data_IF_187248624175
#
_entry.id   IF_187248624175
#
_cell.length_a   1.000
_cell.length_b   1.000
_cell.length_c   1.000
_cell.angle_alpha   90.00
_cell.angle_beta   90.00
_cell.angle_gamma   90.00
#
_symmetry.space_group_name_H-M   'P 1'
#
loop_
_entity.id
_entity.type
_entity.pdbx_description
1 polymer ?
#
# COMPACT_ATOMS: atom_id res chain seq x y z
N UNK A 1 18.33 11.43 1.25
CA UNK A 1 17.60 10.63 2.67
C UNK A 1 17.44 8.98 2.25
N UNK A 2 17.18 8.30 1.52
CA UNK A 2 17.13 6.59 1.03
C UNK A 2 18.21 6.24 0.05
N UNK A 3 19.06 6.99 -0.33
CA UNK A 3 20.08 6.42 -0.98
C UNK A 3 20.62 5.03 -0.95
N UNK A 4 20.44 4.08 -2.17
CA UNK A 4 20.37 2.89 -2.14
C UNK A 4 19.46 1.85 -0.92
N UNK A 5 18.66 2.41 -0.82
CA UNK A 5 17.56 2.15 0.10
C UNK A 5 16.06 2.19 -0.69
N UNK A 6 15.49 1.17 -0.49
CA UNK A 6 13.58 1.13 -1.29
C UNK A 6 13.13 2.30 -0.63
N UNK A 7 12.84 3.83 -1.78
CA UNK A 7 11.72 4.51 -1.44
C UNK A 7 10.33 4.55 -1.25
N UNK A 8 10.18 3.95 -1.80
CA UNK A 8 8.23 3.33 -2.10
C UNK A 8 7.90 2.20 -2.39
N UNK A 9 7.45 1.12 -2.01
CA UNK A 9 6.38 0.23 -2.43
C UNK A 9 5.49 0.34 -3.89
N UNK A 10 5.25 -0.44 -4.44
CA UNK A 10 4.61 -0.34 -6.13
C UNK A 10 3.25 -1.52 -5.36
N UNK A 11 2.34 -1.06 -5.08
CA UNK A 11 1.29 -2.41 -4.45
C UNK A 11 -0.04 -2.09 -5.73
N UNK A 12 -0.64 -3.23 -5.49
CA UNK A 12 -2.12 -3.92 -6.87
C UNK A 12 -2.54 -3.62 -4.64
N UNK A 13 -3.74 -2.81 -5.02
CA UNK A 13 -4.97 -3.44 -4.34
C UNK A 13 -5.55 -4.14 -4.39
N UNK A 14 -6.39 -5.43 -3.29
CA UNK A 14 -6.73 -6.41 -3.28
C UNK A 14 -8.19 -6.21 -3.15
N UNK A 15 -9.03 -5.07 -3.22
CA UNK A 15 -10.17 -5.04 -3.03
C UNK A 15 -10.85 -5.08 -1.40
N UNK A 16 -11.65 -4.34 -1.36
CA UNK A 16 -12.57 -5.08 -0.15
C UNK A 16 -12.94 -6.19 0.28
N UNK A 17 -12.75 -7.18 1.45
CA UNK A 17 -13.48 -8.60 1.62
C UNK A 17 -14.70 -9.04 0.82
N UNK A 18 -15.38 -8.08 1.05
CA UNK A 18 -16.85 -7.82 0.44
C UNK A 18 -17.03 -7.49 -1.41
N UNK A 19 -16.94 -7.99 -2.34
CA UNK A 19 -17.28 -8.21 -3.52
C UNK A 19 -17.76 -6.86 -4.16
N UNK A 20 -18.57 -5.91 -3.12
CA UNK A 20 -19.23 -5.04 -3.06
C UNK A 20 -17.88 -3.49 -3.24
N UNK A 21 -18.20 -2.84 -4.67
CA UNK A 21 -17.46 -1.59 -4.92
C UNK A 21 -17.58 -0.37 -3.02
N UNK A 22 -17.69 -0.81 -2.05
CA UNK A 22 -17.88 -0.08 -0.90
C UNK A 22 -16.79 1.45 -0.66
N UNK A 23 -17.80 2.15 -1.02
CA UNK A 23 -17.87 3.94 -0.82
C UNK A 23 -16.66 3.97 0.19
N UNK A 24 -15.30 4.14 -0.08
CA UNK A 24 -14.13 4.09 0.92
C UNK A 24 -13.32 3.62 0.40
N UNK A 25 -12.99 2.24 -0.29
CA UNK A 25 -12.05 1.15 -0.31
C UNK A 25 -11.46 1.43 -2.05
N UNK A 26 -10.43 1.29 -1.94
CA UNK A 26 -9.66 1.29 -3.33
C UNK A 26 -10.26 0.28 -4.24
N UNK A 27 -10.36 0.55 -5.55
CA UNK A 27 -10.87 -0.49 -6.67
C UNK A 27 -10.22 -1.65 -6.35
N UNK A 28 -10.57 -2.84 -6.93
CA UNK A 28 -9.58 -4.00 -6.61
C UNK A 28 -8.90 -3.49 -7.99
N UNK A 29 -7.44 -4.12 -7.96
CA UNK A 29 -6.01 -4.25 -9.33
C UNK A 29 -5.94 -2.63 -9.25
N UNK A 30 -6.46 -1.43 -8.20
CA UNK A 30 -5.56 -0.20 -8.23
C UNK A 30 -4.12 -0.77 -7.48
N UNK A 31 -3.33 0.03 -8.48
CA UNK A 31 -2.05 0.27 -8.58
C UNK A 31 -1.53 1.58 -8.12
N UNK A 32 -1.06 1.65 -6.66
CA UNK A 32 -0.59 2.77 -6.11
C UNK A 32 0.72 2.93 -5.35
N UNK A 33 1.75 3.48 -5.13
CA UNK A 33 2.76 3.86 -4.43
C UNK A 33 2.38 3.58 -3.00
N UNK A 34 3.07 3.14 -2.08
CA UNK A 34 3.42 3.50 -1.02
C UNK A 34 5.06 3.85 -0.49
N UNK A 35 4.98 5.11 -0.17
CA UNK A 35 6.61 5.84 -0.01
C UNK A 35 6.85 6.25 1.75
N UNK A 36 5.70 6.20 2.35
CA UNK A 36 5.79 6.68 3.88
C UNK A 36 5.08 5.41 4.88
N UNK A 37 5.50 5.49 6.07
CA UNK A 37 5.50 4.35 6.98
C UNK A 37 6.45 3.28 6.74
N UNK A 38 7.24 2.88 5.92
CA UNK A 38 8.58 2.19 5.91
C UNK A 38 9.47 2.52 7.12
N UNK A 39 9.35 1.77 7.55
CA UNK A 39 10.94 1.64 8.78
C UNK A 39 12.14 1.56 8.10
N UNK A 40 13.25 1.80 8.41
CA UNK A 40 14.80 1.86 8.02
C UNK A 40 14.79 0.01 7.58
N UNK A 41 14.71 -0.74 8.68
CA UNK A 41 14.36 -2.16 7.60
C UNK A 41 13.81 -2.76 7.03
N UNK A 42 12.26 -2.28 6.82
CA UNK A 42 11.51 -2.77 5.74
C UNK A 42 12.38 -1.63 4.45
N UNK A 43 13.12 -0.61 4.34
CA UNK A 43 13.58 -0.05 3.08
C UNK A 43 14.71 -0.38 2.80
N UNK A 44 15.41 -1.05 3.60
CA UNK A 44 16.78 -2.29 3.87
C UNK A 44 16.73 -3.47 3.22
N UNK A 45 15.65 -4.05 3.79
CA UNK A 45 15.04 -5.41 3.52
C UNK A 45 13.24 -5.28 3.08
N UNK A 46 13.05 -4.98 1.65
CA UNK A 46 11.68 -4.67 0.97
C UNK A 46 10.85 -5.77 1.38
N UNK A 47 9.47 -6.44 1.87
CA UNK A 47 8.76 -7.04 1.36
C UNK A 47 8.74 -7.80 0.28
N UNK A 48 8.85 -8.95 0.52
CA UNK A 48 9.34 -9.90 -0.99
C UNK A 48 7.76 -9.57 -1.86
N UNK A 49 7.95 -9.28 -3.15
CA UNK A 49 6.97 -9.44 -4.15
C UNK A 49 6.24 -10.55 -4.21
N UNK A 50 5.27 -10.10 -4.10
CA UNK A 50 4.11 -11.07 -3.75
C UNK A 50 2.87 -10.89 -2.24
N UNK A 51 3.68 -10.25 -1.36
CA UNK A 51 3.86 -10.16 -0.10
C UNK A 51 2.19 -9.54 0.50
N UNK A 52 1.56 -9.70 0.95
CA UNK A 52 0.07 -9.00 1.65
C UNK A 52 0.13 -7.66 2.57
N UNK A 53 0.14 -6.56 2.14
CA UNK A 53 0.32 -5.43 3.72
C UNK A 53 -0.80 -4.61 3.82
N UNK A 54 -1.31 -4.75 5.33
CA UNK A 54 -1.63 -3.57 5.68
C UNK A 54 -1.43 -2.37 5.14
N UNK A 55 -2.20 -1.39 5.08
CA UNK A 55 -2.13 0.02 5.35
C UNK A 55 -3.30 0.63 4.75
N UNK A 56 -3.18 2.20 5.57
CA UNK A 56 -3.87 3.14 5.88
C UNK A 56 -3.99 4.29 4.75
N UNK A 57 -5.43 5.14 4.62
CA UNK A 57 -5.38 6.24 3.98
C UNK A 57 -6.42 7.11 3.92
N UNK A 58 -6.16 8.56 3.90
CA UNK A 58 -7.01 9.23 4.59
C UNK A 58 -8.36 9.51 3.51
N UNK A 59 -8.28 9.58 2.12
CA UNK A 59 -9.17 9.60 1.41
C UNK A 59 -8.78 8.77 0.19
N UNK A 60 -10.21 8.63 -0.80
CA UNK A 60 -9.68 8.56 -2.11
C UNK A 60 -9.79 9.90 -3.17
N UNK A 61 -8.69 9.63 -4.40
CA UNK A 61 -8.80 10.43 -5.48
C UNK A 61 -9.84 10.11 -6.17
N UNK A 62 -10.65 11.05 -6.85
CA UNK A 62 -10.90 11.29 -8.01
C UNK A 62 -11.11 10.16 -9.52
N UNK A 63 -9.65 9.14 -9.09
CA UNK A 63 -9.84 7.82 -9.88
C UNK A 63 -9.77 6.65 -9.07
N UNK A 64 -10.16 6.58 -7.71
CA UNK A 64 -9.98 5.70 -6.71
C UNK A 64 -8.92 5.37 -6.47
N UNK A 65 -7.99 6.14 -6.28
CA UNK A 65 -6.59 5.66 -5.71
C UNK A 65 -6.30 6.40 -4.20
N UNK A 66 -5.75 5.35 -3.35
CA UNK A 66 -5.35 5.87 -1.96
C UNK A 66 -4.83 7.24 -2.27
N UNK A 67 -5.30 8.02 -1.54
CA UNK A 67 -4.42 9.32 -1.33
C UNK A 67 -3.37 9.45 0.42
N UNK A 68 -2.40 9.60 0.45
CA UNK A 68 -1.35 9.64 1.01
C UNK A 68 -1.46 8.63 2.10
N UNK A 69 -1.13 7.00 1.06
CA UNK A 69 -1.49 6.23 1.66
C UNK A 69 0.17 5.52 2.61
N UNK A 70 -0.23 5.43 4.01
CA UNK A 70 0.71 4.79 5.09
C UNK A 70 1.18 3.25 5.28
N UNK A 71 1.99 2.62 4.78
CA UNK A 71 2.33 0.95 5.51
C UNK A 71 2.34 0.94 6.43
N UNK A 72 1.97 -0.20 7.11
CA UNK A 72 1.79 -0.28 8.23
C UNK A 72 2.37 -1.73 8.73
N UNK A 73 1.92 -2.42 8.26
CA UNK A 73 3.01 -4.38 8.60
C UNK A 73 2.63 -4.75 7.16
N UNK A 74 3.60 -5.78 7.26
CA UNK A 74 3.26 -6.81 6.31
C UNK A 74 2.36 -7.74 6.91
N UNK A 75 0.94 -8.32 6.09
CA UNK A 75 0.23 -9.49 6.66
C UNK A 75 1.10 -10.84 6.62
N UNK A 76 1.18 -11.69 8.04
CA UNK A 76 1.49 -12.65 8.27
C UNK A 76 0.21 -13.49 8.36
N UNK A 77 -0.43 -14.20 6.86
CA UNK A 77 -1.23 -15.34 7.13
C UNK A 77 -1.19 -16.61 8.03
#
# INVERSE_FOLDING_TARGET
KYANLVGSLTCKALGGKDDKEKAGEPKEGTIFKIGSGLSDKNRQDPPKIGSIITYKFQNLTANGKPRFPIFLRVRED
#
